data_IF_059543881450
#
_entry.id   IF_059543881450
#
_cell.length_a   1.000
_cell.length_b   1.000
_cell.length_c   1.000
_cell.angle_alpha   90.00
_cell.angle_beta   90.00
_cell.angle_gamma   90.00
#
_symmetry.space_group_name_H-M   'P 1'
#
loop_
_entity.id
_entity.type
_entity.pdbx_description
1 polymer ?
#
# COMPACT_ATOMS: atom_id res chain seq x y z
N UNK A 1 24.56 -2.56 32.08
CA UNK A 1 23.69 -2.18 30.75
C UNK A 1 24.90 -1.30 30.78
N UNK A 2 24.81 -1.72 29.42
CA UNK A 2 26.47 -0.53 28.90
C UNK A 2 25.88 0.40 27.82
N UNK A 3 26.53 2.00 27.96
CA UNK A 3 25.91 2.98 27.26
C UNK A 3 25.86 2.81 25.64
N UNK A 4 26.17 1.48 24.90
CA UNK A 4 26.37 0.84 23.51
C UNK A 4 24.79 0.05 23.43
N UNK A 5 23.28 0.10 24.52
CA UNK A 5 22.06 -0.35 23.73
C UNK A 5 21.16 1.30 24.06
N UNK A 6 21.96 2.46 24.49
CA UNK A 6 21.07 3.64 24.23
C UNK A 6 21.65 4.12 22.89
N UNK A 7 22.86 3.74 22.62
CA UNK A 7 22.91 4.37 20.93
C UNK A 7 22.11 3.74 19.83
N UNK A 8 21.49 2.67 20.17
CA UNK A 8 21.03 1.91 19.17
C UNK A 8 19.12 2.51 18.54
N UNK A 9 18.78 3.03 19.63
CA UNK A 9 17.47 3.40 19.52
C UNK A 9 17.08 4.89 18.91
N UNK A 10 18.53 5.67 18.27
CA UNK A 10 18.02 6.82 17.94
C UNK A 10 18.53 6.87 16.49
N UNK A 11 18.12 5.81 15.45
CA UNK A 11 18.15 5.95 14.32
C UNK A 11 16.61 6.18 13.95
N UNK A 12 16.49 7.39 14.42
CA UNK A 12 14.90 7.75 13.73
C UNK A 12 14.84 7.92 12.21
N UNK A 13 13.85 6.98 11.62
CA UNK A 13 13.26 6.98 10.34
C UNK A 13 13.59 8.23 9.76
N UNK A 14 14.18 8.78 8.96
CA UNK A 14 14.42 10.27 8.04
C UNK A 14 13.09 9.59 7.44
N UNK A 15 12.06 10.47 7.28
CA UNK A 15 10.45 10.47 6.35
C UNK A 15 11.32 11.30 5.58
N UNK A 16 11.79 11.19 4.02
CA UNK A 16 11.44 11.69 2.78
C UNK A 16 10.46 11.53 2.10
N UNK A 17 9.59 12.52 2.38
CA UNK A 17 8.43 12.55 1.25
C UNK A 17 8.74 12.91 0.02
N UNK A 18 9.68 11.38 -1.00
CA UNK A 18 9.93 11.86 -2.52
C UNK A 18 8.17 12.19 -2.94
N UNK A 19 7.78 13.82 -3.28
CA UNK A 19 7.04 13.92 -3.86
C UNK A 19 7.54 14.06 -5.55
N UNK A 20 8.15 13.25 -6.46
CA UNK A 20 7.69 13.77 -7.86
C UNK A 20 6.60 13.62 -8.38
N UNK A 21 6.16 14.53 -8.72
CA UNK A 21 4.94 14.31 -9.95
C UNK A 21 4.04 13.33 -9.74
N UNK A 22 2.84 13.01 -10.53
CA UNK A 22 2.05 12.42 -11.49
C UNK A 22 3.00 11.84 -12.67
N UNK A 23 3.36 10.32 -11.92
CA UNK A 23 3.64 9.34 -13.36
C UNK A 23 4.73 8.17 -13.20
N UNK A 24 5.23 8.91 -12.12
CA UNK A 24 6.19 7.45 -11.14
C UNK A 24 5.76 6.38 -10.94
N UNK A 25 5.92 5.16 -11.29
CA UNK A 25 5.97 3.96 -10.97
C UNK A 25 6.41 3.58 -9.43
N UNK A 26 6.18 2.94 -8.41
CA UNK A 26 6.90 2.46 -7.51
C UNK A 26 7.16 0.82 -7.39
N UNK A 27 8.10 0.41 -7.19
CA UNK A 27 8.51 -0.75 -7.59
C UNK A 27 7.75 -1.56 -5.39
N UNK A 28 8.22 -2.80 -5.77
CA UNK A 28 7.87 -3.32 -4.66
C UNK A 28 8.02 -3.14 -3.12
N UNK A 29 9.43 -3.10 -3.24
CA UNK A 29 10.38 -2.42 -1.60
C UNK A 29 9.85 -1.06 -1.16
N UNK A 30 9.42 -0.34 -2.42
CA UNK A 30 8.91 1.06 -2.29
C UNK A 30 7.44 0.67 -1.81
N UNK A 31 6.68 0.10 -2.06
CA UNK A 31 5.35 0.02 -1.89
C UNK A 31 5.09 -0.40 -0.01
N UNK A 32 5.96 -1.75 0.02
CA UNK A 32 6.36 -2.18 1.48
C UNK A 32 7.04 -0.96 2.46
N UNK A 33 7.84 -0.03 2.19
CA UNK A 33 8.07 1.24 2.66
C UNK A 33 7.07 1.74 3.31
N UNK A 34 6.17 2.09 2.37
CA UNK A 34 4.42 2.98 2.34
C UNK A 34 3.88 2.24 3.30
N UNK A 35 3.29 0.92 3.21
CA UNK A 35 2.76 0.27 3.86
C UNK A 35 2.51 -0.63 4.84
N UNK A 36 3.40 -0.82 5.31
CA UNK A 36 4.22 -1.79 6.47
C UNK A 36 3.61 -3.21 5.90
N UNK A 37 3.30 -3.18 4.59
CA UNK A 37 3.48 -4.67 4.07
C UNK A 37 4.70 -5.12 3.83
N UNK A 38 5.22 -6.20 4.21
CA UNK A 38 5.93 -6.85 3.25
C UNK A 38 5.71 -6.96 1.98
N UNK A 39 7.02 -7.59 1.62
CA UNK A 39 6.75 -7.65 -0.27
C UNK A 39 6.11 -8.86 -0.56
N UNK A 40 5.97 -10.22 -0.28
CA UNK A 40 5.38 -11.06 -0.30
C UNK A 40 3.92 -11.16 -0.34
N UNK A 41 3.63 -9.77 0.96
CA UNK A 41 2.28 -9.65 1.13
C UNK A 41 1.43 -9.72 -0.07
N UNK A 42 2.54 -8.44 -0.23
CA UNK A 42 1.91 -7.02 -1.71
C UNK A 42 1.96 -8.08 -3.00
N UNK A 43 2.83 -9.33 -3.11
CA UNK A 43 2.94 -10.12 -4.25
C UNK A 43 1.36 -11.13 -3.71
N UNK A 44 0.97 -11.48 -2.94
CA UNK A 44 -0.23 -12.12 -2.53
C UNK A 44 -1.24 -11.33 -2.79
N UNK A 45 -1.45 -10.19 -2.49
CA UNK A 45 -2.53 -9.23 -2.62
C UNK A 45 -2.65 -8.93 -4.37
N UNK A 46 -1.62 -8.94 -5.34
CA UNK A 46 -1.94 -8.84 -6.46
C UNK A 46 -2.36 -10.11 -7.41
N UNK A 47 -1.48 -11.10 -6.47
CA UNK A 47 -2.14 -12.87 -6.47
C UNK A 47 -3.52 -13.22 -7.05
N UNK A 48 -3.89 -12.53 -5.34
CA UNK A 48 -5.29 -12.30 -5.48
C UNK A 48 -6.23 -11.77 -5.86
N UNK A 49 -6.05 -10.53 -6.72
CA UNK A 49 -6.55 -9.28 -7.58
C UNK A 49 -6.87 -8.64 -6.74
N UNK A 50 -6.56 -8.05 -5.15
CA UNK A 50 -6.94 -7.20 -4.27
C UNK A 50 -6.30 -6.02 -5.04
N UNK A 51 -5.02 -5.72 -5.34
CA UNK A 51 -4.30 -5.01 -6.10
C UNK A 51 -3.88 -5.03 -7.58
N UNK A 52 -4.04 -4.22 -7.71
CA UNK A 52 -3.47 -4.28 -9.22
C UNK A 52 -1.86 -3.67 -9.99
N UNK A 53 -1.31 -4.21 -9.71
CA UNK A 53 0.32 -3.39 -10.50
C UNK A 53 -0.27 -2.61 -11.92
N UNK A 54 -0.04 -1.44 -12.19
CA UNK A 54 0.53 -0.67 -13.68
C UNK A 54 1.50 -1.70 -14.43
N UNK A 55 2.24 -2.06 -14.26
CA UNK A 55 3.06 -3.20 -15.47
C UNK A 55 3.78 -3.63 -14.39
N UNK A 56 4.38 -5.02 -15.20
CA UNK A 56 5.95 -5.67 -14.38
C UNK A 56 6.62 -5.35 -14.84
N UNK A 57 7.66 -5.01 -14.75
CA UNK A 57 9.02 -4.98 -15.17
C UNK A 57 10.32 -6.06 -14.64
N UNK A 58 10.98 -6.72 -15.39
CA UNK A 58 11.53 -8.04 -15.16
C UNK A 58 10.81 -9.15 -13.98
N UNK A 59 9.87 -9.22 -14.39
CA UNK A 59 8.81 -10.29 -13.24
C UNK A 59 8.46 -9.35 -11.82
N UNK A 60 8.44 -8.18 -11.60
CA UNK A 60 8.90 -7.27 -10.43
C UNK A 60 7.45 -6.42 -10.99
N UNK A 61 6.26 -6.42 -9.61
CA UNK A 61 5.18 -5.21 -9.88
C UNK A 61 5.41 -4.30 -9.82
N UNK A 62 4.60 -3.06 -10.48
CA UNK A 62 4.80 -1.42 -10.15
C UNK A 62 3.87 -0.79 -10.04
N UNK A 63 3.81 0.50 -9.28
CA UNK A 63 2.33 0.80 -8.40
C UNK A 63 2.36 1.87 -8.62
N UNK A 64 1.13 2.42 -8.93
CA UNK A 64 0.79 3.75 -9.00
C UNK A 64 0.89 4.26 -7.75
N UNK A 65 0.55 5.49 -7.52
CA UNK A 65 0.03 6.21 -5.93
C UNK A 65 -1.43 6.08 -5.41
N UNK A 66 -2.45 4.96 -6.57
CA UNK A 66 -3.52 4.93 -6.29
C UNK A 66 -3.51 3.15 -5.65
N UNK A 67 -2.75 2.51 -6.61
CA UNK A 67 -2.05 1.20 -5.21
C UNK A 67 -1.78 1.37 -4.23
N UNK A 68 -0.59 2.49 -3.98
CA UNK A 68 -0.52 2.45 -2.66
C UNK A 68 -0.86 2.76 -1.83
N UNK A 69 -2.45 3.49 -2.15
CA UNK A 69 -3.43 4.17 -1.24
C UNK A 69 -4.22 2.87 -0.58
N UNK A 70 -4.35 2.24 -1.60
CA UNK A 70 -5.21 1.04 -1.69
C UNK A 70 -4.21 0.03 -0.96
N UNK A 71 -3.12 -0.40 -1.08
CA UNK A 71 -2.70 -1.13 -0.33
C UNK A 71 -2.33 -0.64 1.44
N UNK A 72 -2.40 0.77 1.62
CA UNK A 72 -2.57 1.21 3.06
C UNK A 72 -3.91 1.18 3.42
N UNK A 73 -4.82 1.32 2.51
CA UNK A 73 -6.49 0.58 3.31
C UNK A 73 -6.20 -0.54 3.28
N UNK A 74 -6.37 -1.58 2.45
CA UNK A 74 -5.95 -3.20 2.75
C UNK A 74 -5.72 -3.58 4.25
N UNK A 75 -4.13 -2.62 4.21
CA UNK A 75 -3.38 -2.93 5.77
C UNK A 75 -4.15 -2.84 7.23
N UNK A 76 -4.72 -1.47 6.82
CA UNK A 76 -5.52 -0.94 8.02
C UNK A 76 -6.71 -1.80 8.10
N UNK A 77 -7.47 -2.23 7.05
CA UNK A 77 -9.01 -2.88 7.20
C UNK A 77 -8.34 -4.79 8.38
N UNK A 78 -7.11 -4.61 7.70
CA UNK A 78 -6.51 -6.40 7.92
C UNK A 78 -6.25 -6.18 9.94
N UNK A 79 -5.84 -5.22 10.38
CA UNK A 79 -5.25 -4.98 11.31
C UNK A 79 -6.17 -4.71 12.31
N UNK A 80 -7.63 -3.83 11.35
CA UNK A 80 -8.73 -3.34 12.61
C UNK A 80 -9.47 -4.56 12.82
N UNK A 81 -10.04 -5.31 10.99
CA UNK A 81 -11.73 -5.65 11.57
C UNK A 81 -11.40 -7.40 11.40
N UNK A 82 -10.46 -7.88 11.79
CA UNK A 82 -10.20 -9.39 11.79
C UNK A 82 -10.89 -10.07 10.23
N UNK A 83 -10.65 -9.11 9.48
CA UNK A 83 -11.75 -10.24 8.33
C UNK A 83 -11.03 -11.11 7.66
N UNK A 84 -11.85 -11.74 6.94
CA UNK A 84 -11.27 -13.27 6.44
C UNK A 84 -11.27 -12.56 5.01
N UNK A 85 -10.59 -13.55 3.97
CA UNK A 85 -10.38 -12.58 2.33
C UNK A 85 -11.71 -12.27 2.00
N UNK A 86 -12.61 -12.82 2.41
CA UNK A 86 -14.19 -12.99 1.42
C UNK A 86 -14.69 -11.27 1.62
N UNK A 87 -14.82 -11.20 3.16
CA UNK A 87 -14.88 -9.93 3.66
C UNK A 87 -14.09 -9.18 3.55
N UNK A 88 -12.82 -9.12 3.74
CA UNK A 88 -12.27 -7.97 2.96
C UNK A 88 -11.94 -7.46 1.65
N UNK A 89 -12.42 -8.54 0.64
CA UNK A 89 -13.01 -8.68 -0.85
C UNK A 89 -14.11 -7.67 -1.13
N UNK A 90 -14.96 -8.08 -0.51
CA UNK A 90 -16.47 -7.56 -0.22
C UNK A 90 -16.15 -5.91 -0.04
N UNK A 91 -15.66 -5.50 1.35
CA UNK A 91 -15.41 -4.29 1.85
C UNK A 91 -14.61 -3.59 0.54
N UNK A 92 -13.14 -4.08 -0.32
CA UNK A 92 -12.44 -3.51 -0.66
C UNK A 92 -13.18 -2.67 -2.14
N UNK A 93 -14.21 -4.09 -2.79
CA UNK A 93 -14.67 -3.38 -4.29
C UNK A 93 -16.19 -2.57 -3.63
N UNK A 94 -16.86 -2.27 -2.55
CA UNK A 94 -17.77 -0.74 -2.36
C UNK A 94 -17.10 0.03 -1.62
N UNK A 95 -15.88 0.17 -1.42
CA UNK A 95 -14.86 0.93 -0.81
C UNK A 95 -14.39 1.82 -2.64
N UNK A 96 -14.24 0.91 -3.42
CA UNK A 96 -13.76 1.68 -4.79
C UNK A 96 -14.80 1.79 -5.43
N UNK A 97 -15.90 1.44 -5.75
CA UNK A 97 -17.33 2.08 -5.80
C UNK A 97 -18.23 3.13 -5.56
N UNK A 98 -17.92 3.50 -3.99
CA UNK A 98 -17.76 4.80 -3.28
C UNK A 98 -16.94 5.52 -3.75
N UNK A 99 -15.80 5.36 -4.32
CA UNK A 99 -14.82 6.53 -4.68
C UNK A 99 -14.75 6.80 -6.21
N UNK A 100 -15.38 6.16 -6.91
CA UNK A 100 -15.91 6.16 -7.94
C UNK A 100 -17.01 7.24 -8.48
N UNK A 101 -17.91 6.69 -7.43
CA UNK A 101 -19.19 7.51 -7.34
C UNK A 101 -18.98 9.40 -6.73
N UNK A 102 -18.21 9.25 -6.34
CA UNK A 102 -17.73 10.95 -5.24
C UNK A 102 -17.12 11.56 -6.60
N UNK A 103 -16.03 10.50 -7.25
CA UNK A 103 -15.37 11.30 -8.22
C UNK A 103 -15.88 11.50 -9.32
N UNK A 104 -17.12 10.76 -9.99
CA UNK A 104 -18.51 11.78 -11.00
C UNK A 104 -18.98 12.43 -10.66
N UNK A 105 -19.28 12.40 -9.28
CA UNK A 105 -20.45 13.83 -9.10
C UNK A 105 -19.38 14.86 -8.47
N UNK A 106 -17.81 15.16 -7.99
CA UNK A 106 -17.15 16.22 -8.47
C UNK A 106 -16.64 16.39 -10.19
N UNK A 107 -16.93 15.75 -10.78
CA UNK A 107 -16.85 15.85 -12.29
C UNK A 107 -17.65 16.94 -13.09
N UNK A 108 -19.32 17.29 -12.18
CA UNK A 108 -20.10 17.35 -12.38
C UNK A 108 -20.22 18.60 -12.03
#
# INVERSE_FOLDING_TARGET
MSEEEARNFSEFMQVSVANPAAGELYNIQVAAEYTAIDPEGIRSYCRQGFITAVEYRDGEPLFDEDAIYWLRRLQNLRSEMHLDGRALRAVLDLMREVESLRQALRAK
#
